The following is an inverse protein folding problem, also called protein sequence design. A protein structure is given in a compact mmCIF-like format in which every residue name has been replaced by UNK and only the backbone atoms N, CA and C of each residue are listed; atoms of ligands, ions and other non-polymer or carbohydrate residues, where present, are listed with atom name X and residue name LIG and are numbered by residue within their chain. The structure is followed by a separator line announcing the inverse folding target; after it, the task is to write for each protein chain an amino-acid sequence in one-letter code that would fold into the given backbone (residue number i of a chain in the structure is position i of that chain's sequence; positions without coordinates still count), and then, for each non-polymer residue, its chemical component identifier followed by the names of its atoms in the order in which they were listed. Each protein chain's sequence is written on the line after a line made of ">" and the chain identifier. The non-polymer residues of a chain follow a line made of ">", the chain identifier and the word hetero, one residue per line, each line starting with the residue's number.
data_IF_483230592753
#
_entry.id   IF_483230592753
#
_cell.length_a   1.000
_cell.length_b   1.000
_cell.length_c   1.000
_cell.angle_alpha   90.00
_cell.angle_beta   90.00
_cell.angle_gamma   90.00
#
_symmetry.space_group_name_H-M   'P 1'
#
loop_
_entity.id
_entity.type
_entity.pdbx_description
1 polymer ?
#
# COMPACT_ATOMS: atom_id res chain seq x y z
N UNK A 1 1.53 -25.83 -9.36
CA UNK A 1 0.18 -25.56 -9.98
C UNK A 1 -0.24 -24.57 -9.30
N UNK A 2 -0.75 -23.28 -10.17
CA UNK A 2 -1.42 -22.11 -9.14
C UNK A 2 -2.91 -22.39 -8.87
N UNK A 3 -3.49 -22.27 -7.75
CA UNK A 3 -4.61 -22.58 -7.18
C UNK A 3 -5.40 -21.15 -7.09
N UNK A 4 -6.15 -20.78 -7.77
CA UNK A 4 -6.89 -19.10 -7.82
C UNK A 4 -8.22 -19.67 -6.57
N UNK A 5 -8.22 -19.16 -5.52
CA UNK A 5 -9.18 -19.50 -4.19
C UNK A 5 -10.15 -18.07 -4.45
N UNK A 6 -11.38 -18.23 -5.23
CA UNK A 6 -12.44 -16.68 -5.04
C UNK A 6 -13.23 -17.46 -3.98
N UNK A 7 -12.60 -16.33 -2.93
CA UNK A 7 -13.98 -16.38 -2.46
C UNK A 7 -14.92 -15.16 -2.13
N UNK A 8 -16.10 -15.07 -2.07
CA UNK A 8 -17.26 -14.21 -2.76
C UNK A 8 -16.81 -12.75 -2.31
N UNK A 9 -15.75 -13.00 -1.01
CA UNK A 9 -15.65 -11.63 0.07
C UNK A 9 -14.32 -10.91 0.24
N UNK A 10 -13.35 -12.23 -0.04
CA UNK A 10 -12.08 -11.77 -0.22
C UNK A 10 -11.08 -13.22 -1.31
N UNK A 11 -10.65 -12.41 -2.34
CA UNK A 11 -9.83 -13.37 -3.34
C UNK A 11 -8.19 -13.53 -2.95
N UNK A 12 -8.20 -15.01 -2.84
CA UNK A 12 -7.08 -15.14 -2.55
C UNK A 12 -6.05 -16.01 -3.63
N UNK A 13 -5.10 -15.96 -3.40
CA UNK A 13 -4.22 -16.89 -4.57
C UNK A 13 -2.94 -17.46 -3.58
N UNK A 14 -3.05 -18.46 -4.33
CA UNK A 14 -2.31 -20.04 -3.62
C UNK A 14 -1.63 -19.80 -4.64
N UNK A 15 0.03 -20.51 -4.47
CA UNK A 15 1.14 -20.56 -5.36
C UNK A 15 1.61 -21.72 -4.29
N UNK A 16 1.83 -23.00 -5.27
CA UNK A 16 2.90 -24.02 -4.91
C UNK A 16 2.05 -25.60 -3.99
N UNK A 17 2.99 -25.91 -3.35
CA UNK A 17 4.06 -26.21 -3.31
C UNK A 17 5.48 -26.04 -4.73
N UNK A 18 6.10 -25.63 -4.38
CA UNK A 18 7.47 -25.67 -5.75
C UNK A 18 7.73 -27.26 -5.24
N UNK A 19 9.36 -27.52 -6.03
CA UNK A 19 10.06 -28.81 -5.78
C UNK A 19 10.48 -28.56 -4.42
N UNK A 20 10.84 -27.59 -3.81
CA UNK A 20 11.41 -27.48 -2.68
C UNK A 20 10.31 -27.08 -1.54
N UNK A 21 9.54 -27.53 -1.32
CA UNK A 21 8.28 -27.53 -0.84
C UNK A 21 7.53 -25.93 -0.15
N UNK A 22 8.25 -24.70 -0.90
CA UNK A 22 7.48 -23.41 -0.28
C UNK A 22 6.34 -23.13 -0.80
N UNK A 23 5.56 -22.21 -0.40
CA UNK A 23 4.11 -21.66 -0.92
C UNK A 23 4.21 -20.12 -0.91
N UNK A 24 3.02 -19.78 -1.19
CA UNK A 24 2.86 -18.04 -1.53
C UNK A 24 1.27 -18.31 -1.13
N UNK A 25 0.76 -17.87 -0.01
CA UNK A 25 -0.68 -17.45 -0.09
C UNK A 25 -0.45 -15.62 0.07
N UNK A 26 -1.57 -15.33 -0.80
CA UNK A 26 -1.73 -13.68 -1.25
C UNK A 26 -3.31 -13.43 -0.77
N UNK A 27 -3.65 -12.69 0.28
CA UNK A 27 -5.04 -12.49 0.59
C UNK A 27 -5.25 -11.60 0.49
N UNK A 28 -6.47 -11.17 -0.49
CA UNK A 28 -6.98 -9.61 -0.56
C UNK A 28 -7.63 -9.12 0.11
N UNK A 29 -7.54 -8.33 1.14
CA UNK A 29 -8.53 -7.76 2.36
C UNK A 29 -9.40 -6.32 1.07
N UNK A 30 -10.66 -6.75 2.11
CA UNK A 30 -11.54 -5.90 1.86
C UNK A 30 -11.48 -3.36 2.59
N UNK A 31 -10.16 -3.94 2.96
CA UNK A 31 -10.15 -2.53 4.58
C UNK A 31 -11.41 -2.60 5.45
N UNK A 32 -11.31 -3.14 6.56
CA UNK A 32 -12.28 -2.98 7.51
C UNK A 32 -11.38 -3.09 9.03
N UNK A 33 -12.27 -2.14 9.74
CA UNK A 33 -11.78 -2.53 11.10
C UNK A 33 -12.56 -3.19 11.94
N UNK A 34 -13.55 -3.61 11.64
CA UNK A 34 -14.75 -4.74 12.41
C UNK A 34 -14.33 -5.82 12.43
N UNK A 35 -14.14 -6.15 13.48
CA UNK A 35 -13.71 -7.26 14.45
C UNK A 35 -14.99 -8.19 13.81
N UNK A 36 -16.03 -8.34 13.69
CA UNK A 36 -16.97 -9.61 13.32
C UNK A 36 -17.21 -9.48 11.73
N UNK A 37 -16.12 -8.81 11.04
CA UNK A 37 -16.86 -8.95 9.62
C UNK A 37 -15.72 -10.35 8.95
N UNK A 38 -16.74 -10.75 8.32
CA UNK A 38 -16.78 -12.03 7.72
C UNK A 38 -15.01 -12.24 7.24
N UNK A 39 -14.32 -11.21 6.72
CA UNK A 39 -12.85 -11.00 6.24
C UNK A 39 -12.35 -11.44 7.15
N UNK A 40 -12.28 -11.81 9.14
CA UNK A 40 -11.23 -12.03 9.77
C UNK A 40 -11.13 -13.68 10.09
N UNK A 41 -12.60 -14.24 10.24
CA UNK A 41 -12.97 -15.80 9.90
C UNK A 41 -11.60 -16.15 8.56
N UNK A 42 -12.06 -16.04 7.46
CA UNK A 42 -11.76 -16.02 6.15
C UNK A 42 -10.11 -15.83 6.51
N UNK A 43 -9.62 -15.18 6.92
CA UNK A 43 -8.07 -14.53 7.27
C UNK A 43 -7.26 -15.70 8.16
N UNK A 44 -7.91 -16.03 8.94
CA UNK A 44 -7.74 -17.17 9.96
C UNK A 44 -7.53 -18.28 9.50
N UNK A 45 -8.72 -18.80 8.47
CA UNK A 45 -8.59 -19.98 7.48
C UNK A 45 -7.77 -20.47 6.69
N UNK A 46 -7.68 -19.11 6.48
CA UNK A 46 -6.10 -19.17 5.41
C UNK A 46 -4.67 -19.07 5.89
N UNK A 47 -4.47 -18.31 7.26
CA UNK A 47 -3.26 -18.37 7.87
C UNK A 47 -3.06 -20.27 8.36
N UNK A 48 -4.16 -20.70 8.84
CA UNK A 48 -4.29 -21.97 9.56
C UNK A 48 -3.81 -22.87 8.42
N UNK A 49 -4.63 -22.39 7.35
CA UNK A 49 -4.04 -23.36 5.92
C UNK A 49 -2.78 -23.64 5.77
N UNK A 50 -1.89 -21.63 5.99
CA UNK A 50 -0.21 -21.30 5.33
C UNK A 50 0.27 -22.59 5.98
N UNK A 51 0.21 -22.47 7.69
CA UNK A 51 0.82 -23.30 8.85
C UNK A 51 1.00 -24.58 8.54
N UNK A 52 -0.73 -25.41 7.92
CA UNK A 52 -0.48 -26.57 8.22
C UNK A 52 0.43 -27.14 6.94
N UNK A 53 0.26 -26.32 5.86
CA UNK A 53 1.09 -26.81 4.85
C UNK A 53 2.88 -26.40 4.27
N UNK A 54 2.71 -25.40 5.59
CA UNK A 54 4.49 -24.85 5.16
C UNK A 54 5.46 -25.84 6.51
N UNK A 55 6.59 -26.04 5.80
CA UNK A 55 7.56 -26.89 6.78
C UNK A 55 9.03 -25.84 6.65
N UNK A 56 8.60 -24.99 5.85
CA UNK A 56 10.00 -24.34 5.72
C UNK A 56 9.68 -22.77 6.84
N UNK A 57 11.04 -22.34 6.59
CA UNK A 57 10.85 -20.97 7.68
C UNK A 57 9.71 -19.96 6.71
N UNK A 58 9.08 -19.30 7.19
CA UNK A 58 7.40 -18.53 7.12
C UNK A 58 8.12 -16.36 7.17
N UNK A 59 7.51 -16.12 6.32
CA UNK A 59 7.54 -14.40 6.14
C UNK A 59 6.27 -14.03 6.12
N UNK A 60 5.30 -13.36 6.88
CA UNK A 60 4.34 -12.35 6.62
C UNK A 60 4.68 -11.14 5.76
N UNK A 61 4.35 -10.76 5.04
CA UNK A 61 3.84 -9.66 4.09
C UNK A 61 2.62 -8.59 4.69
N UNK A 62 2.67 -7.26 4.88
CA UNK A 62 1.65 -6.75 5.38
C UNK A 62 1.90 -5.01 4.46
N UNK A 63 0.69 -4.62 3.99
CA UNK A 63 0.17 -3.26 3.60
C UNK A 63 0.90 -1.97 5.26
N UNK A 64 1.01 -1.10 4.98
CA UNK A 64 1.86 -0.08 5.86
C UNK A 64 2.83 -0.86 6.68
N UNK A 65 2.90 0.63 8.11
CA UNK A 65 3.73 0.17 8.80
C UNK A 65 3.08 -0.20 10.43
N UNK A 66 3.47 -1.08 11.09
CA UNK A 66 3.17 -1.59 12.68
C UNK A 66 3.60 -0.74 13.51
N UNK A 67 2.59 -0.27 14.34
CA UNK A 67 3.54 0.11 15.31
C UNK A 67 3.16 -1.09 16.78
N UNK A 68 3.29 -0.31 17.94
CA UNK A 68 2.94 -1.50 18.52
C UNK A 68 1.53 -2.08 18.40
N UNK A 69 1.84 -3.52 18.23
CA UNK A 69 1.03 -4.63 18.08
C UNK A 69 -0.18 -4.32 19.72
N UNK A 70 -1.67 -3.98 19.71
CA UNK A 70 -2.11 -4.29 21.10
C UNK A 70 -1.87 -6.26 21.31
N UNK A 71 -2.40 -6.32 22.34
CA UNK A 71 -1.85 -7.44 23.19
C UNK A 71 -3.01 -8.32 22.89
N UNK A 72 -4.21 -7.77 22.37
CA UNK A 72 -5.65 -8.46 21.82
C UNK A 72 -6.19 -8.55 20.26
N UNK A 73 -6.07 -9.19 19.94
CA UNK A 73 -6.27 -9.75 18.49
C UNK A 73 -8.10 -8.55 18.23
N UNK A 74 -8.64 -8.78 18.77
CA UNK A 74 -10.12 -7.81 18.48
C UNK A 74 -9.44 -6.67 18.29
N UNK A 75 -8.63 -6.11 19.35
CA UNK A 75 -8.04 -4.53 19.52
C UNK A 75 -7.13 -4.23 18.36
N UNK A 76 -6.81 -5.39 17.99
CA UNK A 76 -5.58 -5.62 16.91
C UNK A 76 -6.42 -5.02 15.89
N UNK A 77 -7.51 -5.74 15.78
CA UNK A 77 -8.30 -5.35 14.31
C UNK A 77 -9.01 -4.00 14.94
N UNK A 78 -9.40 -3.74 15.77
CA UNK A 78 -9.70 -2.35 15.46
C UNK A 78 -8.95 -1.04 15.00
N UNK A 79 -7.73 -1.17 15.78
CA UNK A 79 -6.94 -0.37 15.34
C UNK A 79 -6.13 0.08 14.29
N UNK A 80 -5.72 -1.54 13.59
CA UNK A 80 -5.14 -1.84 12.15
C UNK A 80 -5.80 -2.66 11.44
N UNK A 81 -6.77 -2.64 11.33
CA UNK A 81 -7.92 -3.50 10.49
C UNK A 81 -7.15 -5.06 10.26
N UNK A 82 -7.02 -5.69 8.89
CA UNK A 82 -6.52 -6.47 8.62
C UNK A 82 -4.93 -6.83 8.88
N UNK A 83 -4.38 -5.25 8.62
CA UNK A 83 -2.65 -5.72 9.03
C UNK A 83 -2.52 -5.86 10.57
N UNK A 84 -3.55 -5.40 11.23
CA UNK A 84 -3.52 -5.49 12.87
C UNK A 84 -3.78 -7.20 12.89
N UNK A 85 -4.68 -7.84 12.61
CA UNK A 85 -5.17 -9.04 12.44
C UNK A 85 -4.12 -10.08 12.69
N UNK A 86 -3.61 -9.82 11.24
CA UNK A 86 -2.09 -11.22 10.89
C UNK A 86 -0.74 -10.48 11.21
N UNK A 87 -0.85 -8.91 11.84
CA UNK A 87 0.13 -8.73 12.83
C UNK A 87 0.46 -9.43 13.86
N UNK A 88 -1.05 -9.55 14.17
CA UNK A 88 -0.88 -10.57 15.68
C UNK A 88 -0.75 -12.03 15.66
N UNK A 89 -2.06 -12.35 14.75
CA UNK A 89 -1.16 -13.70 14.33
C UNK A 89 0.30 -14.68 14.05
N UNK A 90 0.91 -13.65 13.28
CA UNK A 90 2.19 -13.62 13.10
C UNK A 90 3.12 -13.34 13.98
N UNK A 91 2.51 -12.30 15.02
CA UNK A 91 3.17 -12.61 16.30
C UNK A 91 3.26 -13.30 17.54
N UNK A 92 2.02 -14.22 17.30
CA UNK A 92 1.70 -15.58 17.93
C UNK A 92 2.16 -16.45 18.03
N UNK A 93 2.80 -17.00 16.04
CA UNK A 93 3.56 -17.86 15.72
C UNK A 93 4.72 -17.55 15.23
N UNK A 94 5.93 -16.42 16.04
CA UNK A 94 7.01 -16.43 15.94
C UNK A 94 7.28 -15.80 15.03
N UNK A 95 6.67 -15.82 14.00
CA UNK A 95 6.55 -15.50 12.61
C UNK A 95 6.98 -13.51 12.22
N UNK A 96 8.29 -13.53 11.54
CA UNK A 96 8.77 -12.16 11.20
C UNK A 96 7.80 -11.79 10.09
N UNK A 97 7.67 -10.09 10.16
CA UNK A 97 6.74 -8.95 9.81
C UNK A 97 7.39 -8.88 8.71
N UNK A 98 7.46 -8.64 7.14
CA UNK A 98 8.15 -7.78 6.63
C UNK A 98 6.95 -6.81 5.86
N UNK A 99 7.39 -5.34 6.29
CA UNK A 99 6.70 -4.37 5.43
C UNK A 99 7.36 -3.77 3.90
N UNK A 100 6.82 -4.10 2.97
CA UNK A 100 7.48 -3.86 1.72
C UNK A 100 7.43 -2.36 0.91
N UNK A 101 6.65 -1.81 1.69
CA UNK A 101 6.20 -0.33 1.26
C UNK A 101 7.37 0.35 1.08
N UNK A 102 7.88 1.13 0.02
CA UNK A 102 9.45 2.37 -0.02
C UNK A 102 8.98 2.97 1.01
N UNK A 103 10.28 3.53 1.47
CA UNK A 103 10.14 5.11 2.62
C UNK A 103 9.77 5.66 1.61
N UNK A 104 9.30 6.98 2.19
CA UNK A 104 8.68 7.80 1.91
C UNK A 104 9.79 8.96 0.80
N UNK A 105 11.18 8.94 1.72
CA UNK A 105 12.05 9.73 1.23
C UNK A 105 12.15 8.92 -0.16
N UNK A 106 12.16 7.68 -0.26
CA UNK A 106 12.86 6.58 -1.31
C UNK A 106 12.21 6.77 -2.65
N UNK A 107 10.08 7.06 -2.42
CA UNK A 107 9.68 7.27 -2.98
C UNK A 107 9.67 8.93 -3.88
N UNK A 108 10.19 10.04 -2.51
CA UNK A 108 10.42 11.15 -3.41
C UNK A 108 11.73 11.21 -4.26
N UNK A 109 12.35 10.98 -3.85
CA UNK A 109 13.96 10.73 -4.84
C UNK A 109 13.96 9.97 -5.99
N UNK A 110 12.87 8.96 -5.85
CA UNK A 110 12.58 8.14 -7.15
C UNK A 110 11.35 9.19 -8.31
N UNK A 111 10.81 10.10 -7.67
CA UNK A 111 9.90 10.80 -8.39
C UNK A 111 10.88 12.28 -8.71
N UNK A 112 11.49 12.61 -8.08
CA UNK A 112 12.68 14.11 -8.42
C UNK A 112 13.82 13.55 -9.26
N UNK A 113 14.14 12.17 -9.57
CA UNK A 113 14.77 11.81 -10.39
C UNK A 113 14.33 12.13 -12.03
N UNK A 114 12.99 11.93 -11.86
CA UNK A 114 12.32 11.44 -13.29
C UNK A 114 11.19 13.19 -13.38
N UNK A 115 10.91 13.91 -12.63
CA UNK A 115 10.17 14.76 -12.91
C UNK A 115 10.79 16.07 -11.94
N UNK A 116 10.31 17.01 -12.33
CA UNK A 116 10.51 18.44 -11.77
C UNK A 116 10.00 18.28 -10.28
N UNK A 117 10.89 18.83 -8.84
CA UNK A 117 10.68 18.61 -7.78
C UNK A 117 9.41 19.46 -7.28
N UNK A 118 9.53 20.38 -7.99
CA UNK A 118 8.22 21.37 -7.43
C UNK A 118 6.73 20.60 -7.73
N UNK A 119 7.00 20.06 -9.11
CA UNK A 119 4.99 19.33 -9.60
C UNK A 119 5.45 18.38 -8.76
N UNK A 120 6.45 17.13 -8.64
CA UNK A 120 6.40 16.06 -7.60
C UNK A 120 5.76 16.79 -6.14
N UNK A 121 6.32 17.62 -5.40
CA UNK A 121 5.89 18.02 -4.28
C UNK A 121 4.53 18.20 -3.76
N UNK A 122 3.82 18.92 -5.21
CA UNK A 122 2.30 19.41 -5.63
C UNK A 122 1.82 18.28 -5.89
N UNK A 123 2.04 17.20 -6.61
CA UNK A 123 1.04 16.24 -6.84
C UNK A 123 1.40 15.07 -5.74
N UNK A 124 2.37 15.26 -4.64
CA UNK A 124 2.10 14.24 -3.73
C UNK A 124 0.61 15.09 -2.62
N UNK A 125 0.90 16.68 -2.51
CA UNK A 125 -0.09 17.10 -1.84
C UNK A 125 -1.40 17.42 -2.43
N UNK A 126 -1.65 17.17 -3.74
CA UNK A 126 -2.94 16.97 -4.10
C UNK A 126 -3.05 15.74 -3.75
N UNK A 127 -2.81 14.64 -4.23
CA UNK A 127 -2.49 13.01 -3.81
C UNK A 127 -3.46 12.93 -2.50
N UNK A 128 -2.86 13.41 -1.54
CA UNK A 128 -2.93 13.21 0.03
C UNK A 128 -4.39 14.31 0.37
N UNK A 129 -5.08 15.26 -0.19
CA UNK A 129 -5.82 15.97 -0.19
C UNK A 129 -6.99 15.37 -1.04
N UNK A 130 -6.76 14.78 -2.19
CA UNK A 130 -7.89 13.78 -2.61
C UNK A 130 -8.13 12.94 -2.37
N UNK A 131 -7.42 11.93 -1.10
CA UNK A 131 -7.31 11.06 -0.38
C UNK A 131 -8.56 11.48 0.81
N UNK A 132 -8.48 12.45 1.31
CA UNK A 132 -8.57 13.51 2.37
C UNK A 132 -10.22 13.75 2.10
N UNK A 133 -10.36 13.88 0.97
CA UNK A 133 -11.80 14.08 -0.03
C UNK A 133 -12.77 12.98 0.07
N UNK A 134 -11.96 11.72 -0.51
CA UNK A 134 -12.98 10.48 -0.80
C UNK A 134 -12.91 9.92 1.13
N UNK A 135 -12.51 10.02 2.09
CA UNK A 135 -13.34 9.81 3.21
C UNK A 135 -13.69 10.47 3.98
N UNK A 136 -15.16 10.28 4.31
CA UNK A 136 -15.71 11.56 5.16
C UNK A 136 -14.98 11.62 6.31
N UNK A 137 -13.92 12.70 5.98
CA UNK A 137 -13.13 13.11 7.03
C UNK A 137 -14.15 14.61 8.14
N UNK A 138 -13.42 14.64 9.44
CA UNK A 138 -14.22 15.02 10.78
C UNK A 138 -13.13 17.09 10.91
N UNK A 139 -12.28 16.77 9.64
CA UNK A 139 -11.75 18.05 9.89
C UNK A 139 -12.12 18.78 8.97
N UNK A 140 -11.77 20.17 8.48
CA UNK A 140 -12.06 21.25 7.41
C UNK A 140 -10.54 21.18 6.67
N UNK A 141 -10.74 21.49 5.28
CA UNK A 141 -9.61 21.75 4.46
C UNK A 141 -8.96 22.39 4.71
N UNK A 142 -8.88 23.44 5.14
CA UNK A 142 -7.84 24.52 6.10
C UNK A 142 -6.75 23.71 6.52
N UNK A 143 -7.05 22.77 7.84
CA UNK A 143 -6.76 21.89 8.61
C UNK A 143 -6.09 21.17 7.69
N UNK A 144 -6.52 20.06 6.43
CA UNK A 144 -5.89 18.78 5.92
C UNK A 144 -4.86 19.52 5.29
N UNK A 145 -5.02 20.75 4.85
CA UNK A 145 -3.88 21.19 3.89
C UNK A 145 -2.82 21.54 5.09
N UNK A 146 -2.99 22.31 6.02
CA UNK A 146 -1.68 22.57 6.51
C UNK A 146 -0.82 21.51 7.32
N UNK A 147 -2.40 19.98 7.55
CA UNK A 147 -1.38 18.65 8.13
C UNK A 147 -0.35 18.39 6.63
N UNK A 148 -0.94 18.10 5.86
CA UNK A 148 -0.57 17.78 4.94
C UNK A 148 0.96 18.41 4.10
N UNK A 149 1.03 19.85 4.25
CA UNK A 149 2.10 20.92 3.90
C UNK A 149 3.11 20.77 4.66
N UNK A 150 2.44 20.38 6.16
CA UNK A 150 3.50 19.87 7.73
C UNK A 150 4.46 18.91 7.41
N UNK A 151 3.56 17.65 6.71
CA UNK A 151 4.36 16.45 6.46
C UNK A 151 5.37 16.56 5.15
N UNK A 152 5.31 17.41 4.40
CA UNK A 152 5.70 17.27 2.99
C UNK A 152 6.85 18.35 2.92
N UNK A 153 6.90 19.08 4.43
CA UNK A 153 8.19 20.28 4.63
C UNK A 153 9.19 19.32 5.42
N UNK A 154 8.67 18.18 5.80
CA UNK A 154 10.18 17.13 5.97
C UNK A 154 11.12 16.90 5.29
N UNK A 155 10.64 16.93 3.71
CA UNK A 155 11.27 16.52 2.86
C UNK A 155 11.70 17.82 1.93
N UNK A 156 12.10 18.68 2.68
CA UNK A 156 12.99 19.99 1.90
C UNK A 156 14.18 19.40 1.39
N UNK A 157 14.71 18.67 1.77
CA UNK A 157 16.32 18.52 1.08
C UNK A 157 16.39 17.63 0.13
N UNK A 158 14.99 16.73 -0.16
CA UNK A 158 15.03 15.90 -1.39
C UNK A 158 14.12 17.10 -2.35
N UNK A 159 13.22 17.78 -1.70
CA UNK A 159 12.77 19.00 -3.21
C UNK A 159 13.39 20.13 -3.21
N UNK A 160 14.54 20.04 -2.19
CA UNK A 160 15.42 21.50 -2.68
C UNK A 160 15.01 22.70 -2.19
N UNK A 161 13.75 23.05 -1.60
CA UNK A 161 13.18 23.68 -1.46
C UNK A 161 12.05 23.53 -0.44
N UNK A 162 11.41 24.36 0.61
CA UNK A 162 10.07 24.49 1.47
C UNK A 162 8.80 24.22 1.37
N UNK A 163 7.91 23.33 1.33
CA UNK A 163 6.42 23.38 1.38
C UNK A 163 5.59 24.19 2.03
N UNK A 164 5.27 25.48 2.11
CA UNK A 164 4.98 26.41 2.84
C UNK A 164 3.41 26.65 1.98
N UNK A 165 2.57 27.49 2.50
CA UNK A 165 1.24 27.58 1.79
C UNK A 165 1.39 28.80 0.39
N UNK A 166 2.03 29.58 1.02
CA UNK A 166 2.59 30.51 -0.27
C UNK A 166 2.99 29.68 -1.41
N UNK A 167 3.78 28.97 -1.43
CA UNK A 167 4.35 28.29 -2.75
C UNK A 167 3.46 27.57 -2.83
N UNK A 168 2.83 26.78 -2.17
CA UNK A 168 1.68 25.69 -3.05
C UNK A 168 0.74 26.15 -3.52
N UNK A 169 0.33 27.69 -3.11
CA UNK A 169 -1.22 28.31 -3.79
C UNK A 169 -0.34 29.30 -4.92
N UNK A 170 1.02 29.32 -5.25
CA UNK A 170 1.16 29.72 -6.29
C UNK A 170 1.52 29.05 -7.60
N UNK A 171 1.81 27.75 -7.03
CA UNK A 171 2.31 26.37 -7.77
C UNK A 171 1.11 26.08 -8.65
N UNK A 172 -0.37 26.19 -7.50
CA UNK A 172 -1.50 25.37 -8.09
C UNK A 172 -2.03 26.52 -9.28
N UNK A 173 -1.87 28.05 -8.87
CA UNK A 173 -2.11 29.12 -10.31
C UNK A 173 -1.48 29.09 -11.20
N UNK A 174 -0.24 28.27 -11.22
CA UNK A 174 0.75 28.17 -12.08
C UNK A 174 -0.28 26.84 -12.93
N UNK A 175 -0.53 25.91 -12.18
CA UNK A 175 -0.57 24.35 -13.17
C UNK A 175 -2.07 24.48 -13.55
N UNK A 176 -2.75 25.09 -12.97
CA UNK A 176 -4.35 24.75 -13.13
C UNK A 176 -5.13 26.22 -12.76
N UNK A 177 -4.50 27.07 -13.71
CA UNK A 177 -5.32 28.83 -13.26
C UNK A 177 -6.67 28.51 -13.45
N UNK A 178 -7.43 29.23 -12.40
CA UNK A 178 -8.85 29.24 -12.71
C UNK A 178 -9.95 27.82 -12.00
N UNK A 179 -9.18 27.23 -11.37
CA UNK A 179 -9.27 26.01 -10.41
C UNK A 179 -9.73 26.26 -9.39
N UNK A 180 -10.31 25.96 -8.30
CA UNK A 180 -10.69 25.97 -6.81
C UNK A 180 -10.23 24.55 -6.13
N UNK A 181 -9.35 24.47 -5.49
CA UNK A 181 -8.51 23.29 -4.11
C UNK A 181 -9.86 22.71 -3.66
N UNK A 182 -10.98 23.52 -2.93
CA UNK A 182 -12.28 23.23 -2.76
C UNK A 182 -13.18 22.11 -3.44
N UNK A 183 -12.64 22.41 -4.81
CA UNK A 183 -13.61 21.45 -5.64
C UNK A 183 -13.00 19.49 -5.79
N UNK A 184 -13.61 18.91 -4.97
CA UNK A 184 -13.63 17.50 -4.80
C UNK A 184 -13.63 17.23 -6.25
N UNK A 185 -14.66 17.24 -7.38
CA UNK A 185 -14.40 16.68 -8.62
C UNK A 185 -13.08 16.75 -9.32
N UNK A 186 -12.87 18.09 -9.39
CA UNK A 186 -11.50 18.36 -9.93
C UNK A 186 -10.37 17.86 -9.71
N UNK A 187 -10.55 17.92 -7.61
CA UNK A 187 -9.10 17.44 -6.84
C UNK A 187 -8.87 15.64 -7.40
N UNK A 188 -10.49 15.38 -7.31
CA UNK A 188 -10.48 13.68 -7.78
C UNK A 188 -10.00 13.15 -9.19
N UNK A 189 -10.11 14.17 -10.15
CA UNK A 189 -9.69 14.02 -11.36
C UNK A 189 -8.41 13.92 -11.47
N UNK A 190 -7.96 15.29 -10.60
CA UNK A 190 -6.22 15.11 -11.15
C UNK A 190 -5.59 14.24 -10.00
N UNK A 191 -5.98 13.72 -9.04
CA UNK A 191 -4.92 13.10 -8.19
C UNK A 191 -5.44 11.23 -8.61
N UNK A 192 -6.27 10.82 -9.33
CA UNK A 192 -6.52 9.63 -9.87
C UNK A 192 -5.08 9.16 -10.81
N UNK A 193 -4.78 7.83 -10.66
CA UNK A 193 -3.23 7.47 -10.99
C UNK A 193 -4.25 6.42 -12.50
N UNK A 194 -5.28 6.26 -12.50
CA UNK A 194 -5.93 6.13 -13.96
C UNK A 194 -6.06 6.89 -15.00
N UNK A 195 -6.12 7.97 -14.41
CA UNK A 195 -5.92 9.38 -15.35
C UNK A 195 -5.15 9.69 -15.91
N UNK A 196 -4.91 10.16 -17.11
CA UNK A 196 -3.54 11.06 -17.89
C UNK A 196 -3.93 12.54 -18.69
N UNK A 197 -4.73 13.07 -17.97
CA UNK A 197 -4.89 14.56 -18.38
C UNK A 197 -3.71 15.18 -17.98
N UNK A 198 -3.52 15.33 -16.93
CA UNK A 198 -2.49 16.08 -16.38
C UNK A 198 -0.79 15.28 -15.65
N UNK A 199 0.08 16.03 -15.77
CA UNK A 199 1.08 15.49 -15.29
C UNK A 199 1.21 15.41 -13.32
N UNK A 200 0.04 15.70 -13.32
CA UNK A 200 0.14 15.23 -11.14
C UNK A 200 -0.62 13.86 -11.30
N UNK A 201 -1.36 13.41 -12.69
CA UNK A 201 -1.79 11.83 -12.81
C UNK A 201 -0.83 11.06 -12.95
N UNK A 202 0.35 11.58 -14.15
CA UNK A 202 1.33 10.93 -14.52
C UNK A 202 2.24 10.76 -13.24
N UNK A 203 2.05 11.63 -12.20
CA UNK A 203 3.58 11.64 -10.90
C UNK A 203 2.71 9.99 -10.27
N UNK A 204 1.04 10.59 -10.02
CA UNK A 204 0.45 9.60 -9.08
C UNK A 204 1.16 8.29 -9.60
N UNK A 205 0.69 8.11 -10.80
CA UNK A 205 0.65 6.79 -11.45
C UNK A 205 1.87 6.30 -11.52
N UNK A 206 3.12 7.42 -12.08
CA UNK A 206 4.53 6.60 -11.45
C UNK A 206 4.59 6.21 -10.20
N UNK A 207 4.59 7.04 -9.23
CA UNK A 207 4.44 6.64 -7.96
C UNK A 207 3.84 5.07 -7.73
N UNK A 208 2.57 4.68 -7.74
CA UNK A 208 1.80 3.28 -7.77
C UNK A 208 3.01 2.68 -8.25
N UNK A 209 2.79 2.96 -9.65
CA UNK A 209 4.00 1.88 -9.84
C UNK A 209 5.53 1.55 -9.60
N UNK A 210 6.07 2.35 -9.21
CA UNK A 210 7.20 2.37 -8.32
C UNK A 210 7.00 1.47 -7.08
N UNK A 211 6.21 2.00 -6.14
CA UNK A 211 5.98 1.30 -5.05
C UNK A 211 5.56 -0.57 -5.29
N UNK A 212 4.25 -0.56 -6.53
CA UNK A 212 4.27 -1.97 -6.66
C UNK A 212 5.36 -2.62 -7.37
N UNK A 213 6.49 -2.06 -7.74
CA UNK A 213 7.72 -2.85 -8.37
C UNK A 213 8.75 -3.02 -7.29
N UNK A 214 8.97 -2.17 -5.84
CA UNK A 214 9.41 -2.24 -5.08
C UNK A 214 8.93 -3.69 -4.26
N UNK A 215 7.92 -3.25 -4.12
CA UNK A 215 6.85 -4.27 -3.37
C UNK A 215 7.38 -5.62 -3.74
N UNK A 216 7.05 -5.82 -5.47
CA UNK A 216 7.38 -7.05 -5.82
C UNK A 216 8.52 -7.95 -5.61
N UNK A 217 9.76 -7.07 -5.87
CA UNK A 217 11.45 -7.09 -5.79
C UNK A 217 11.57 -8.03 -4.31
N UNK A 218 10.67 -7.32 -3.14
CA UNK A 218 11.19 -7.61 -1.68
C UNK A 218 10.30 -9.13 -1.66
N UNK A 219 8.95 -9.38 -2.10
CA UNK A 219 8.24 -10.75 -2.29
C UNK A 219 9.48 -11.89 -2.75
N UNK A 220 9.98 -11.69 -4.13
CA UNK A 220 10.68 -12.41 -5.08
C UNK A 220 11.90 -12.61 -4.39
N UNK A 221 13.02 -11.52 -4.04
CA UNK A 221 13.73 -11.69 -3.24
C UNK A 221 13.55 -12.78 -1.78
N UNK A 222 12.52 -12.56 -1.34
CA UNK A 222 12.48 -13.27 0.60
C UNK A 222 11.70 -14.82 -0.10
N UNK A 223 10.66 -14.90 -1.22
CA UNK A 223 10.78 -16.11 -1.78
C UNK A 223 11.77 -16.85 -2.41
N UNK A 224 12.86 -16.50 -2.88
CA UNK A 224 14.03 -16.75 -3.69
C UNK A 224 15.11 -17.42 -2.12
N UNK A 225 14.97 -17.08 -1.36
CA UNK A 225 15.75 -17.33 0.01
C UNK A 225 15.26 -18.34 0.54
N UNK A 226 14.11 -18.93 0.24
CA UNK A 226 13.55 -20.32 0.29
C UNK A 226 12.57 -20.26 1.54
N UNK A 227 12.01 -19.35 1.80
CA UNK A 227 10.78 -19.19 2.44
C UNK A 227 9.31 -18.88 2.10
N UNK A 228 8.65 -19.45 2.64
CA UNK A 228 7.17 -19.26 2.18
C UNK A 228 6.30 -17.98 2.64
N UNK A 229 5.67 -17.64 1.94
CA UNK A 229 5.31 -16.22 2.08
C UNK A 229 3.60 -16.12 2.55
N UNK A 230 2.94 -15.51 3.31
CA UNK A 230 1.97 -15.08 3.64
C UNK A 230 1.78 -13.83 3.66
N UNK A 231 1.00 -12.99 2.50
CA UNK A 231 0.94 -11.27 2.24
C UNK A 231 -0.85 -10.86 2.84
N UNK A 232 -0.89 -10.05 3.41
CA UNK A 232 -2.05 -9.43 3.78
C UNK A 232 -1.85 -8.02 2.68
N UNK A 233 -2.54 -7.79 1.76
CA UNK A 233 -2.43 -6.02 1.13
C UNK A 233 -4.38 -6.28 0.59
N UNK A 234 -4.71 -5.04 0.15
CA UNK A 234 -5.55 -4.74 -0.36
C UNK A 234 -6.29 -5.58 -1.78
N UNK A 235 -7.39 -5.55 -1.90
CA UNK A 235 -7.87 -6.63 -2.88
C UNK A 235 -7.44 -5.92 -4.08
N UNK A 236 -6.59 -4.13 -4.17
CA UNK A 236 -6.44 -3.72 -5.27
C UNK A 236 -5.24 -4.35 -5.63
N UNK A 237 -4.42 -4.13 -4.82
CA UNK A 237 -2.92 -4.70 -4.98
C UNK A 237 -2.94 -6.12 -5.48
N UNK A 238 -3.71 -7.26 -5.31
CA UNK A 238 -4.13 -8.28 -5.46
C UNK A 238 -4.13 -8.39 -6.74
N UNK A 239 -4.90 -7.85 -7.18
CA UNK A 239 -4.96 -7.51 -8.62
C UNK A 239 -4.12 -6.98 -9.68
N UNK A 240 -3.41 -6.00 -9.22
CA UNK A 240 -2.36 -5.56 -9.71
C UNK A 240 -1.38 -6.81 -9.96
N UNK A 241 -1.14 -7.16 -9.12
CA UNK A 241 0.27 -8.12 -8.48
C UNK A 241 0.39 -9.66 -9.39
N UNK A 242 -1.03 -10.16 -9.22
CA UNK A 242 -1.39 -11.30 -9.58
C UNK A 242 -0.31 -11.94 -10.79
N UNK A 243 -0.60 -11.26 -11.95
CA UNK A 243 0.47 -11.99 -12.81
C UNK A 243 1.91 -12.19 -12.90
N UNK A 244 2.28 -11.06 -11.91
CA UNK A 244 3.38 -10.75 -11.69
C UNK A 244 4.21 -12.02 -10.92
N UNK A 245 3.29 -11.95 -9.44
CA UNK A 245 3.66 -13.34 -8.54
C UNK A 245 3.53 -14.56 -9.26
N UNK A 246 2.71 -14.87 -10.33
CA UNK A 246 2.51 -16.06 -10.33
C UNK A 246 3.99 -16.16 -11.21
N UNK A 247 4.13 -15.79 -12.00
CA UNK A 247 5.46 -15.99 -12.59
C UNK A 247 6.95 -16.02 -11.62
N UNK A 248 6.50 -15.28 -10.92
CA UNK A 248 7.81 -16.06 -9.84
C UNK A 248 7.95 -17.36 -9.58
N UNK A 249 6.74 -17.66 -9.14
CA UNK A 249 6.75 -19.49 -8.94
C UNK A 249 6.94 -20.21 -10.09
N UNK A 250 6.69 -20.17 -11.29
CA UNK A 250 7.11 -20.64 -12.81
C UNK A 250 8.28 -20.46 -12.70
N UNK A 251 9.21 -19.77 -12.45
CA UNK A 251 10.62 -19.19 -13.31
C UNK A 251 11.44 -20.08 -11.87
N UNK A 252 11.08 -20.62 -10.42
CA UNK A 252 11.91 -21.41 -9.96
C UNK A 252 11.45 -22.65 -9.64
N UNK A 253 10.32 -23.27 -10.32
CA UNK A 253 9.67 -24.70 -10.60
C UNK A 253 10.70 -25.11 -11.82
#
# INVERSE_FOLDING_TARGET
>A
MSVFEKSQYNPVLRLGPNSVGQVLYFFGAVHTNKYTDIQFKNLRKFWDKFLSVTKNEKTVFIEGVLHELPPDYKEAIKVYGETGAIGWLAREAGIEIVHAEPSEDLQRESLCGLFDSKVVAYSIIIQNLGVWFRHESQTDFEEALNRVLKREAKFSDIYGFTTDKSWFSSQHEKLFPHQTLEDKQFLDSISDPRNNNTVVNEIVACRSKFRDKHILSLIKKVFQSGKSIFIVYGKGHLATLESSIQKLVTDIS
#
